data_IF_840148870567
#
_entry.id   IF_840148870567
#
_cell.length_a   1.000
_cell.length_b   1.000
_cell.length_c   1.000
_cell.angle_alpha   90.00
_cell.angle_beta   90.00
_cell.angle_gamma   90.00
#
_symmetry.space_group_name_H-M   'P 1'
#
loop_
_entity.id
_entity.type
_entity.pdbx_description
1 polymer ?
#
# COMPACT_ATOMS: atom_id res chain seq x y z
N UNK A 1 -10.35 23.47 20.37
CA UNK A 1 -10.09 21.65 21.43
C UNK A 1 -10.84 20.46 20.58
N UNK A 2 -9.74 19.60 20.57
CA UNK A 2 -9.86 18.20 20.26
C UNK A 2 -10.54 17.58 20.87
N UNK A 3 -12.05 16.40 20.55
CA UNK A 3 -12.90 15.73 20.81
C UNK A 3 -12.87 14.54 20.70
N UNK A 4 -12.22 13.45 21.49
CA UNK A 4 -12.59 12.09 20.91
C UNK A 4 -13.65 11.42 20.96
N UNK A 5 -14.01 11.18 20.44
CA UNK A 5 -15.86 10.70 20.19
C UNK A 5 -16.01 9.45 19.54
N UNK A 6 -16.19 8.41 20.22
CA UNK A 6 -17.17 7.12 19.58
C UNK A 6 -17.94 7.32 18.79
N UNK A 7 -18.68 8.27 18.71
CA UNK A 7 -19.98 8.86 17.74
C UNK A 7 -19.11 9.09 16.03
N UNK A 8 -19.14 8.53 15.32
CA UNK A 8 -18.77 9.41 14.21
C UNK A 8 -19.83 9.43 13.37
N UNK A 9 -20.23 10.72 13.11
CA UNK A 9 -20.79 11.15 12.24
C UNK A 9 -20.44 11.92 10.89
N UNK A 10 -20.06 11.17 9.69
CA UNK A 10 -19.79 11.96 8.77
C UNK A 10 -20.92 12.52 7.62
N UNK A 11 -21.29 13.37 7.30
CA UNK A 11 -22.44 13.80 6.27
C UNK A 11 -21.99 13.72 5.27
N UNK A 12 -20.98 13.10 4.28
CA UNK A 12 -20.77 12.73 3.48
C UNK A 12 -21.76 11.73 2.77
N UNK A 13 -21.24 11.57 1.22
CA UNK A 13 -22.12 10.38 0.79
C UNK A 13 -21.48 8.87 1.07
N UNK A 14 -20.36 9.20 1.23
CA UNK A 14 -20.06 7.93 1.75
C UNK A 14 -20.15 7.36 3.27
N UNK A 15 -20.85 8.22 4.28
CA UNK A 15 -20.91 8.35 5.53
C UNK A 15 -21.29 6.84 5.86
N UNK A 16 -22.41 6.19 5.35
CA UNK A 16 -23.54 5.02 5.24
C UNK A 16 -22.25 3.88 4.68
N UNK A 17 -21.54 4.08 4.00
CA UNK A 17 -20.72 3.10 3.57
C UNK A 17 -18.91 2.90 4.05
N UNK A 18 -18.71 3.72 4.86
CA UNK A 18 -17.44 3.66 5.41
C UNK A 18 -17.32 3.94 6.82
N UNK A 19 -18.14 4.51 7.77
CA UNK A 19 -18.11 5.24 9.02
C UNK A 19 -18.64 3.89 9.83
N UNK A 20 -18.23 2.46 9.58
CA UNK A 20 -18.41 1.81 10.45
C UNK A 20 -16.97 1.77 11.12
N UNK A 21 -17.52 2.10 12.51
CA UNK A 21 -16.54 2.37 13.78
C UNK A 21 -15.57 0.67 14.22
N UNK A 22 -16.05 -0.23 14.10
CA UNK A 22 -15.68 -1.46 14.02
C UNK A 22 -14.69 -1.95 12.85
N UNK A 23 -14.66 -1.10 12.24
CA UNK A 23 -14.03 -1.34 10.98
C UNK A 23 -12.27 -1.55 11.09
N UNK A 24 -11.81 -1.93 10.80
CA UNK A 24 -10.32 -2.16 10.86
C UNK A 24 -9.10 -2.38 9.80
N UNK A 25 -8.49 -0.91 10.23
CA UNK A 25 -7.81 -0.86 9.59
C UNK A 25 -6.86 -1.30 8.57
N UNK A 26 -7.02 -2.26 7.13
CA UNK A 26 -6.44 -2.92 6.77
C UNK A 26 -5.22 -2.77 5.53
N UNK A 27 -4.48 -3.48 5.91
CA UNK A 27 -2.77 -3.25 5.09
C UNK A 27 -3.51 -3.17 3.54
N UNK A 28 -2.85 -2.45 2.98
CA UNK A 28 -3.32 -1.77 1.71
C UNK A 28 -1.93 -0.97 1.09
N UNK A 29 -1.55 -0.97 -0.43
CA UNK A 29 -0.83 -0.45 -1.40
C UNK A 29 -1.44 0.48 -2.23
N UNK A 30 -1.24 1.55 -1.99
CA UNK A 30 -1.25 2.51 -3.44
C UNK A 30 0.42 2.82 -4.04
N UNK A 31 -0.17 3.27 -5.26
CA UNK A 31 1.19 3.90 -6.35
C UNK A 31 1.66 5.22 -5.73
N UNK A 32 2.88 5.80 -5.30
CA UNK A 32 3.01 7.09 -5.00
C UNK A 32 3.46 7.77 -6.57
N UNK A 33 4.44 7.17 -7.29
CA UNK A 33 5.11 7.37 -8.42
C UNK A 33 5.11 6.62 -9.62
N UNK A 34 4.70 6.76 -10.37
CA UNK A 34 4.24 5.80 -11.44
C UNK A 34 4.05 6.68 -13.30
N UNK A 35 5.02 6.25 -13.59
CA UNK A 35 5.39 6.67 -15.23
C UNK A 35 4.32 6.34 -15.96
N UNK A 36 3.53 7.20 -16.57
CA UNK A 36 2.35 6.48 -17.70
C UNK A 36 3.32 6.03 -19.20
N UNK A 37 4.68 6.93 -19.55
CA UNK A 37 4.98 6.43 -20.48
C UNK A 37 6.41 6.43 -19.79
N UNK A 38 7.30 5.29 -21.42
CA UNK A 38 8.63 4.85 -20.73
C UNK A 38 9.07 4.74 -22.38
N UNK A 39 10.46 4.47 -23.15
CA UNK A 39 11.14 4.21 -23.83
C UNK A 39 11.26 2.61 -23.49
N UNK A 40 11.73 1.59 -24.57
CA UNK A 40 11.64 0.01 -24.51
C UNK A 40 13.15 0.16 -24.22
N UNK A 41 13.33 -1.22 -23.40
CA UNK A 41 14.50 -1.29 -22.33
C UNK A 41 15.13 -0.05 -21.29
N UNK A 42 14.01 1.01 -21.32
CA UNK A 42 14.45 1.30 -20.11
C UNK A 42 14.11 0.83 -19.28
N UNK A 43 14.59 0.96 -17.68
CA UNK A 43 14.44 0.62 -16.26
C UNK A 43 13.64 1.56 -15.91
N UNK A 44 12.28 1.55 -16.03
CA UNK A 44 10.81 1.83 -14.87
C UNK A 44 10.75 2.12 -13.92
N UNK A 45 11.28 2.99 -12.87
CA UNK A 45 11.30 2.85 -11.45
C UNK A 45 9.77 3.75 -10.88
N UNK A 46 9.31 2.73 -10.09
CA UNK A 46 8.11 2.37 -9.69
C UNK A 46 8.08 2.76 -7.91
N UNK A 47 7.18 3.67 -7.12
CA UNK A 47 7.28 3.66 -6.26
C UNK A 47 5.79 3.65 -5.44
N UNK A 48 5.53 3.37 -4.33
CA UNK A 48 4.58 3.43 -3.96
C UNK A 48 4.62 3.48 -1.88
N UNK A 49 3.61 3.39 -1.59
CA UNK A 49 3.50 3.63 0.04
C UNK A 49 2.06 2.43 0.26
N UNK A 50 2.57 1.82 1.25
CA UNK A 50 1.60 0.77 1.82
C UNK A 50 0.65 1.27 3.30
N UNK A 51 -0.19 1.37 3.71
CA UNK A 51 -0.81 1.46 5.00
C UNK A 51 -0.96 0.23 5.58
N UNK A 52 0.08 0.29 6.84
CA UNK A 52 0.09 -1.16 7.47
C UNK A 52 -1.09 -1.04 8.73
N UNK A 53 -2.02 -2.24 8.05
CA UNK A 53 -3.17 -2.23 9.03
C UNK A 53 -2.82 -3.56 10.36
N UNK A 54 -3.67 -3.67 11.09
CA UNK A 54 -3.79 -4.54 12.02
C UNK A 54 -3.14 -5.86 11.87
N UNK A 55 -3.34 -6.24 10.83
CA UNK A 55 -2.27 -7.46 10.59
C UNK A 55 -1.29 -7.37 10.01
N UNK A 56 -0.68 -6.48 10.29
CA UNK A 56 1.03 -6.08 9.72
C UNK A 56 1.03 -5.92 8.66
N UNK A 57 2.39 -6.00 7.86
CA UNK A 57 2.51 -5.89 6.39
C UNK A 57 4.09 -7.28 6.53
N UNK A 58 3.59 -8.54 5.49
CA UNK A 58 4.54 -9.12 4.73
C UNK A 58 5.33 -8.80 3.67
N UNK A 59 5.01 -8.39 2.46
CA UNK A 59 4.74 -7.93 1.10
C UNK A 59 4.34 -6.82 0.86
N UNK A 60 4.85 -5.97 -0.02
CA UNK A 60 4.48 -5.32 -1.21
C UNK A 60 4.80 -5.66 -2.60
N UNK A 61 3.77 -5.86 -3.38
CA UNK A 61 3.75 -6.56 -5.02
C UNK A 61 3.42 -6.16 -5.96
N UNK A 62 4.12 -5.86 -6.86
CA UNK A 62 3.66 -5.49 -8.18
C UNK A 62 3.72 -6.61 -9.27
N UNK A 63 2.63 -6.12 -9.81
CA UNK A 63 2.71 -7.02 -11.31
C UNK A 63 2.43 -5.82 -12.78
N UNK A 64 3.33 -6.50 -13.51
CA UNK A 64 2.85 -5.56 -14.99
C UNK A 64 2.25 -6.98 -16.15
N UNK A 65 0.88 -6.64 -16.69
CA UNK A 65 0.48 -7.15 -17.81
C UNK A 65 0.32 -6.78 -19.23
N UNK A 66 0.75 -7.00 -20.22
CA UNK A 66 0.46 -6.78 -21.61
C UNK A 66 -1.18 -6.34 -21.28
N UNK A 67 -1.91 -5.52 -21.56
CA UNK A 67 -3.07 -5.08 -22.04
C UNK A 67 -3.81 -5.92 -23.06
N UNK A 68 -3.15 -6.78 -24.18
CA UNK A 68 -3.80 -7.70 -24.91
C UNK A 68 -3.68 -9.02 -24.37
N UNK A 69 -3.19 -9.66 -23.22
CA UNK A 69 -3.19 -10.71 -22.50
C UNK A 69 -4.87 -10.46 -21.31
N UNK A 70 -5.88 -10.49 -21.80
CA UNK A 70 -6.90 -11.14 -20.97
C UNK A 70 -7.00 -11.57 -20.16
N UNK A 71 -6.80 -11.13 -18.64
CA UNK A 71 -7.05 -12.13 -17.24
C UNK A 71 -7.97 -13.21 -17.27
N UNK A 72 -8.12 -13.80 -16.78
CA UNK A 72 -9.09 -14.82 -16.50
C UNK A 72 -10.39 -14.97 -15.75
N UNK A 73 -11.39 -14.67 -16.14
CA UNK A 73 -12.83 -14.13 -15.29
C UNK A 73 -13.18 -15.19 -14.02
N UNK A 74 -12.48 -16.17 -14.23
CA UNK A 74 -12.46 -17.10 -12.72
C UNK A 74 -11.48 -16.57 -11.52
N UNK A 75 -10.47 -15.50 -12.21
CA UNK A 75 -9.47 -15.10 -11.31
C UNK A 75 -9.58 -13.62 -10.62
N UNK A 76 -10.71 -13.19 -10.51
CA UNK A 76 -10.86 -11.24 -10.86
C UNK A 76 -10.03 -10.97 -9.54
N UNK A 77 -9.06 -11.67 -8.46
CA UNK A 77 -8.31 -11.13 -7.55
C UNK A 77 -6.49 -11.62 -7.61
N UNK A 78 -6.78 -11.96 -9.45
CA UNK A 78 -5.13 -12.14 -10.16
C UNK A 78 -4.38 -13.05 -8.98
N UNK A 79 -5.01 -13.69 -8.24
CA UNK A 79 -4.24 -14.81 -7.30
C UNK A 79 -3.00 -15.37 -8.05
N UNK A 80 -3.34 -16.38 -9.54
CA UNK A 80 -2.43 -16.44 -10.44
C UNK A 80 -1.61 -15.90 -10.88
N UNK A 81 -1.40 -14.42 -10.72
CA UNK A 81 -1.04 -13.62 -11.58
C UNK A 81 0.39 -13.80 -11.11
N UNK A 82 1.74 -13.64 -11.89
CA UNK A 82 2.82 -13.54 -11.72
C UNK A 82 3.58 -12.00 -10.56
N UNK A 83 3.25 -12.50 -9.56
CA UNK A 83 3.69 -10.87 -8.53
C UNK A 83 4.74 -11.44 -8.33
N UNK A 84 5.87 -9.96 -7.91
CA UNK A 84 6.60 -9.84 -7.89
C UNK A 84 6.92 -8.68 -6.64
N UNK A 85 7.93 -9.13 -5.47
CA UNK A 85 7.92 -8.39 -4.25
C UNK A 85 8.50 -7.13 -4.54
N UNK A 86 8.06 -5.73 -4.30
CA UNK A 86 8.80 -4.76 -4.24
C UNK A 86 9.67 -4.55 -2.87
N UNK A 87 10.48 -4.18 -3.47
CA UNK A 87 11.78 -3.58 -1.89
C UNK A 87 10.64 -2.25 -0.85
N UNK A 88 10.34 -2.69 0.48
CA UNK A 88 9.73 -2.29 1.49
C UNK A 88 11.22 -1.15 1.94
N UNK A 89 11.48 0.34 1.91
CA UNK A 89 12.03 1.38 2.04
C UNK A 89 12.02 0.92 3.40
N UNK A 90 13.35 1.36 4.03
CA UNK A 90 13.93 1.21 5.61
C UNK A 90 12.83 2.83 6.30
N UNK A 91 12.30 2.91 7.54
CA UNK A 91 11.92 3.58 8.33
C UNK A 91 12.79 4.78 8.11
N UNK A 92 12.13 6.11 8.70
CA UNK A 92 12.92 7.09 8.76
C UNK A 92 13.85 7.31 9.41
N UNK A 93 15.55 7.97 9.41
CA UNK A 93 16.05 7.97 10.07
C UNK A 93 15.79 8.63 11.36
N UNK A 94 15.02 9.96 11.66
CA UNK A 94 14.76 10.85 12.30
C UNK A 94 12.93 10.87 12.44
N UNK A 95 12.98 10.31 13.62
CA UNK A 95 10.94 10.37 13.82
C UNK A 95 11.24 11.80 15.05
N UNK A 96 9.47 11.99 14.58
CA UNK A 96 9.34 13.45 15.78
C UNK A 96 10.26 14.92 14.87
N UNK A 97 11.27 14.44 14.14
CA UNK A 97 11.92 15.77 13.13
C UNK A 97 10.79 16.66 14.03
N UNK A 98 9.35 17.21 13.25
CA UNK A 98 8.74 18.55 13.64
C UNK A 98 8.25 18.50 14.66
N UNK A 99 8.38 17.89 15.85
CA UNK A 99 7.75 17.51 17.63
C UNK A 99 9.10 18.82 17.77
N UNK A 100 8.17 19.64 19.11
CA UNK A 100 9.31 20.08 20.18
C UNK A 100 10.24 19.50 20.58
N UNK A 101 11.63 19.86 20.45
CA UNK A 101 12.89 19.33 20.29
C UNK A 101 12.86 18.65 19.67
N UNK A 102 12.46 17.88 18.49
CA UNK A 102 12.54 17.01 17.67
C UNK A 102 13.26 15.62 17.67
N UNK A 103 12.65 15.41 18.89
CA UNK A 103 12.68 14.18 19.41
C UNK A 103 10.95 13.28 20.08
N UNK A 104 10.66 12.24 19.85
CA UNK A 104 9.76 11.30 20.08
C UNK A 104 9.49 11.55 21.65
N UNK A 105 8.55 11.87 22.42
CA UNK A 105 7.77 11.69 23.61
C UNK A 105 8.65 11.09 24.48
N UNK A 106 8.94 10.30 25.83
CA UNK A 106 9.54 10.10 26.32
C UNK A 106 8.64 8.70 26.64
N UNK A 107 7.26 8.40 26.57
CA UNK A 107 6.31 7.68 26.44
C UNK A 107 6.00 6.82 25.41
N UNK A 108 6.67 6.92 24.11
CA UNK A 108 6.50 6.66 23.09
C UNK A 108 6.74 5.01 23.18
N UNK A 109 5.87 4.12 22.67
CA UNK A 109 5.78 2.72 22.52
C UNK A 109 6.39 2.27 21.27
N UNK A 110 7.05 1.14 21.35
CA UNK A 110 7.94 0.71 19.99
C UNK A 110 8.55 1.09 19.34
N UNK A 111 9.72 2.24 20.65
CA UNK A 111 10.65 2.30 19.84
C UNK A 111 12.23 1.92 20.77
N UNK A 112 13.02 2.10 20.18
CA UNK A 112 14.41 1.92 20.43
C UNK A 112 14.82 3.33 21.78
N UNK A 113 15.90 2.88 22.15
CA UNK A 113 16.57 4.24 23.16
C UNK A 113 17.40 5.25 22.04
N UNK A 114 17.50 4.61 20.82
CA UNK A 114 17.75 5.70 19.86
C UNK A 114 16.97 6.23 19.06
N UNK A 115 15.42 5.67 19.70
CA UNK A 115 14.47 6.48 18.30
C UNK A 115 13.77 5.88 17.47
N UNK A 116 14.48 4.49 17.17
CA UNK A 116 14.08 3.98 16.14
C UNK A 116 12.74 3.16 16.42
N UNK A 117 12.19 2.39 15.17
CA UNK A 117 10.87 1.44 15.80
C UNK A 117 12.03 -0.07 15.94
N UNK A 118 11.60 -0.54 16.80
CA UNK A 118 11.80 -1.97 16.93
C UNK A 118 11.68 -2.77 15.91
N UNK A 119 10.51 -2.90 15.35
CA UNK A 119 10.26 -3.13 14.15
C UNK A 119 9.58 -2.67 13.33
N UNK A 120 9.86 -2.92 11.86
CA UNK A 120 9.66 -2.03 10.80
C UNK A 120 9.07 -3.12 9.36
N UNK A 121 8.20 -3.22 8.95
CA UNK A 121 6.98 -1.91 9.53
C UNK A 121 6.06 -1.74 10.41
N UNK A 122 5.85 -1.19 11.10
CA UNK A 122 4.92 -0.90 12.55
C UNK A 122 3.50 -1.00 11.80
N UNK A 123 2.25 -1.67 12.82
CA UNK A 123 1.27 -1.67 12.63
C UNK A 123 0.56 -0.08 12.88
N UNK A 124 -0.36 -0.18 11.88
CA UNK A 124 -0.97 1.30 12.32
C UNK A 124 0.00 2.57 11.63
N UNK A 125 0.87 2.44 10.85
CA UNK A 125 2.01 3.20 9.99
C UNK A 125 1.87 3.29 8.23
N UNK A 126 2.14 4.24 8.20
CA UNK A 126 2.73 4.14 6.27
C UNK A 126 3.98 3.89 6.26
N UNK A 127 4.07 2.52 5.26
CA UNK A 127 5.81 2.32 4.82
C UNK A 127 6.14 2.90 3.32
N UNK A 128 7.44 2.86 2.58
CA UNK A 128 7.04 3.22 1.68
C UNK A 128 7.79 1.56 0.98
N UNK A 129 7.59 1.66 -0.21
CA UNK A 129 8.41 0.36 -1.29
C UNK A 129 8.52 1.47 -2.50
N UNK A 130 9.86 0.61 -3.26
CA UNK A 130 10.19 0.78 -4.05
C UNK A 130 10.18 -0.57 -5.24
N UNK A 131 10.23 -0.53 -6.60
CA UNK A 131 10.69 -1.60 -7.64
C UNK A 131 11.32 -0.73 -9.15
N UNK A 132 12.27 -1.85 -9.69
CA UNK A 132 12.50 -0.93 -10.98
C UNK A 132 12.29 -2.01 -12.03
N UNK A 133 11.33 -1.91 -12.45
CA UNK A 133 10.83 -2.79 -13.69
C UNK A 133 11.60 -2.44 -14.73
N UNK A 134 12.41 -3.99 -15.27
CA UNK A 134 13.44 -3.85 -16.27
C UNK A 134 12.89 -4.65 -17.65
N UNK A 135 13.49 -4.47 -18.64
CA UNK A 135 13.44 -5.43 -19.55
C UNK A 135 12.09 -5.46 -20.56
N UNK A 136 11.35 -4.51 -20.23
CA UNK A 136 9.92 -4.31 -20.58
C UNK A 136 9.61 -4.11 -22.13
N UNK A 137 9.21 -4.69 -23.03
CA UNK A 137 9.57 -4.27 -24.58
C UNK A 137 8.47 -3.17 -24.95
N UNK A 138 8.42 -2.85 -25.50
CA UNK A 138 7.16 -1.94 -26.90
C UNK A 138 6.00 -2.57 -26.96
N UNK A 139 5.19 -1.97 -25.89
CA UNK A 139 3.37 -2.13 -25.93
C UNK A 139 2.70 -1.32 -24.90
N UNK A 140 1.92 -1.51 -24.52
CA UNK A 140 0.62 -1.00 -23.34
C UNK A 140 0.48 -2.08 -22.17
N UNK A 141 0.94 -1.66 -21.19
CA UNK A 141 0.49 -2.59 -20.00
C UNK A 141 -0.47 -2.00 -19.07
N UNK A 142 -1.42 -2.60 -18.14
CA UNK A 142 -1.59 -2.52 -16.59
C UNK A 142 -0.64 -2.74 -15.40
N UNK A 143 -0.14 -2.39 -14.64
CA UNK A 143 0.72 -2.18 -13.89
C UNK A 143 0.04 -2.35 -12.55
N UNK A 144 -0.44 -3.04 -11.66
CA UNK A 144 -0.86 -3.49 -10.38
C UNK A 144 -0.06 -3.42 -9.44
N UNK A 145 -0.60 -3.41 -7.83
CA UNK A 145 0.15 -3.56 -6.84
C UNK A 145 -1.12 -3.89 -6.03
N UNK A 146 -0.34 -4.69 -4.87
CA UNK A 146 -0.68 -5.11 -3.43
C UNK A 146 -0.16 -5.13 -2.03
N UNK A 147 -0.81 -6.13 -1.43
CA UNK A 147 -0.03 -6.45 -0.14
C UNK A 147 -0.43 -7.58 -0.04
N UNK A 148 0.14 -8.26 0.63
CA UNK A 148 0.12 -9.43 1.70
C UNK A 148 0.43 -9.03 3.07
N UNK A 149 -0.35 -9.54 4.46
CA UNK A 149 -0.41 -9.39 5.80
C UNK A 149 0.47 -10.47 6.45
N UNK A 150 0.68 -10.30 7.84
CA UNK A 150 1.39 -11.24 8.40
C UNK A 150 0.83 -12.61 8.26
N UNK A 151 -0.33 -12.84 7.73
CA UNK A 151 -1.57 -13.82 7.96
C UNK A 151 -1.41 -14.73 6.59
N UNK A 152 -0.69 -14.09 5.79
CA UNK A 152 -1.01 -14.56 4.34
C UNK A 152 -2.15 -14.22 3.81
N UNK A 153 -2.67 -13.13 4.08
CA UNK A 153 -3.75 -12.63 3.62
C UNK A 153 -3.58 -11.33 2.08
N UNK A 154 -3.96 -11.82 1.18
CA UNK A 154 -3.63 -10.73 -0.02
C UNK A 154 -4.39 -9.96 -0.23
N UNK A 155 -4.29 -8.54 -0.51
CA UNK A 155 -4.67 -7.60 -1.03
C UNK A 155 -5.94 -7.95 -2.38
N UNK A 156 -7.40 -7.75 -2.65
CA UNK A 156 -8.41 -6.97 -1.51
C UNK A 156 -8.27 -7.70 0.12
N UNK A 157 -8.29 -7.36 0.79
CA UNK A 157 -8.44 -8.14 1.96
C UNK A 157 -10.04 -8.65 2.27
N UNK A 158 -10.89 -9.49 2.95
CA UNK A 158 -11.85 -9.34 3.19
C UNK A 158 -12.30 -8.40 3.86
N UNK A 159 -13.74 -8.20 3.70
CA UNK A 159 -14.52 -7.08 4.47
C UNK A 159 -14.99 -7.84 5.42
N UNK A 160 -14.55 -7.54 6.50
CA UNK A 160 -15.25 -8.56 8.22
C UNK A 160 -16.94 -7.90 8.46
N UNK A 161 -16.99 -6.15 7.81
CA UNK A 161 -18.50 -6.16 8.36
C UNK A 161 -18.84 -5.36 6.85
N UNK A 162 -20.14 -5.42 6.50
CA UNK A 162 -20.79 -4.69 5.25
C UNK A 162 -20.29 -3.39 5.33
N UNK A 163 -20.15 -2.71 6.12
CA UNK A 163 -19.59 -1.25 5.85
C UNK A 163 -17.97 -0.94 5.65
N UNK A 164 -17.07 -2.06 6.28
CA UNK A 164 -15.86 -1.96 5.94
C UNK A 164 -15.06 -1.57 4.84
N UNK A 165 -15.49 -0.98 4.13
CA UNK A 165 -14.65 -0.22 2.66
C UNK A 165 -13.78 -1.75 1.92
N UNK A 166 -13.58 -1.15 1.07
CA UNK A 166 -13.25 -2.13 -0.10
C UNK A 166 -11.70 -1.33 -0.39
N UNK A 167 -10.22 -2.24 0.17
CA UNK A 167 -9.05 -2.27 -0.54
C UNK A 167 -8.07 -3.28 -1.37
N UNK A 168 -9.47 -1.83 -2.69
CA UNK A 168 -8.99 -2.97 -4.19
C UNK A 168 -7.85 -2.69 -4.48
N UNK A 169 -7.37 -3.70 -5.45
CA UNK A 169 -6.16 -3.33 -5.99
C UNK A 169 -5.86 -2.20 -6.89
N UNK A 170 -5.05 -1.59 -6.73
CA UNK A 170 -5.13 -0.58 -7.24
C UNK A 170 -4.25 -0.91 -8.87
N UNK A 171 -4.32 -0.34 -9.86
CA UNK A 171 -4.30 -0.31 -11.37
C UNK A 171 -3.48 1.14 -11.75
N UNK A 172 -2.65 1.13 -12.83
CA UNK A 172 -2.29 2.31 -13.98
C UNK A 172 -2.17 1.74 -15.06
N UNK A 173 -1.96 2.66 -16.39
CA UNK A 173 -1.65 2.12 -17.46
C UNK A 173 -0.18 2.68 -18.01
N UNK A 174 0.76 1.90 -18.25
CA UNK A 174 2.15 2.29 -19.05
C UNK A 174 2.25 1.89 -20.03
N UNK A 175 2.56 3.32 -21.19
CA UNK A 175 3.19 2.59 -22.27
C UNK A 175 4.47 2.62 -22.53
N UNK A 176 4.49 1.84 -23.62
CA UNK A 176 6.13 1.68 -23.48
C UNK A 176 6.21 2.18 -25.24
N UNK A 177 6.82 3.08 -25.52
CA UNK A 177 7.71 3.68 -26.64
C UNK A 177 8.47 3.09 -27.49
N UNK A 178 8.63 2.97 -28.51
CA UNK A 178 9.94 2.14 -29.62
C UNK A 178 11.06 3.14 -29.12
#
# INVERSE_FOLDING_TARGET
SVVLTNNYQANDTYADANNDIDSWMKTMSRFHFKPAKTKAGEPVPVTGWVQVGVGGLSKAQIWINPKDNVWPEDDPYFTKAPWQDATILPPPTRWGGDLPGGRLPPNVRFFDENGQPKHWPMRYTLAHWATLLKGIARGSYDVRCRTIDLNGIAQPMPRPFRKSGRNTIQRFSLTVEG
#
